data_IF_836653288704
#
_entry.id   IF_836653288704
#
_cell.length_a   1.000
_cell.length_b   1.000
_cell.length_c   1.000
_cell.angle_alpha   90.00
_cell.angle_beta   90.00
_cell.angle_gamma   90.00
#
_symmetry.space_group_name_H-M   'P 1'
#
loop_
_entity.id
_entity.type
_entity.pdbx_description
1 polymer ?
#
# COMPACT_ATOMS: atom_id res chain seq x y z
N UNK A 1 0.74 -11.79 12.02
CA UNK A 1 1.11 -12.01 10.84
C UNK A 1 0.35 -11.64 9.89
N UNK A 2 0.43 -10.94 9.23
CA UNK A 2 0.13 -9.99 8.45
C UNK A 2 -0.75 -10.29 6.76
N UNK A 3 -1.69 -10.17 6.40
CA UNK A 3 -2.41 -10.44 5.19
C UNK A 3 -1.96 -9.51 4.40
N UNK A 4 -1.31 -10.41 3.25
CA UNK A 4 -1.13 -9.22 2.11
C UNK A 4 -1.82 -9.59 0.79
N UNK A 5 -2.13 -8.64 0.11
CA UNK A 5 -2.58 -8.66 -1.33
C UNK A 5 -1.96 -7.91 -1.97
N UNK A 6 -0.96 -9.04 -3.11
CA UNK A 6 -0.08 -8.50 -4.41
C UNK A 6 -0.98 -7.85 -5.28
N UNK A 7 -0.36 -7.00 -6.61
CA UNK A 7 -1.05 -6.70 -7.86
C UNK A 7 0.38 -6.92 -8.47
N UNK A 8 0.69 -7.52 -9.41
CA UNK A 8 1.31 -7.42 -10.59
C UNK A 8 0.86 -7.55 -12.45
N UNK A 9 2.01 -7.45 -13.07
CA UNK A 9 1.22 -7.53 -14.81
C UNK A 9 0.46 -8.98 -14.62
N UNK A 10 0.59 -10.16 -13.84
CA UNK A 10 -0.34 -11.79 -13.70
C UNK A 10 -1.48 -11.45 -13.23
N UNK A 11 -1.95 -10.35 -12.44
CA UNK A 11 -2.88 -10.63 -11.61
C UNK A 11 -3.40 -9.94 -10.31
N UNK A 12 -3.71 -10.77 -9.60
CA UNK A 12 -3.66 -10.58 -8.30
C UNK A 12 -3.50 -11.64 -7.16
N UNK A 13 -2.40 -11.93 -6.29
CA UNK A 13 -2.49 -13.08 -5.40
C UNK A 13 -2.46 -12.17 -4.16
N UNK A 14 -2.53 -13.75 -3.16
CA UNK A 14 -2.72 -12.77 -1.25
C UNK A 14 -1.90 -14.28 -0.96
N UNK A 15 -0.77 -13.33 -0.10
CA UNK A 15 -0.06 -14.29 1.09
C UNK A 15 0.27 -13.68 2.03
N UNK A 16 0.87 -14.73 2.91
CA UNK A 16 1.46 -13.80 4.35
C UNK A 16 2.82 -13.57 4.79
N UNK A 17 2.56 -12.28 5.67
CA UNK A 17 3.98 -11.85 6.37
C UNK A 17 4.13 -11.74 7.15
N UNK A 18 5.19 -11.65 8.07
CA UNK A 18 5.80 -11.40 9.43
C UNK A 18 6.11 -9.65 9.24
N UNK A 19 5.50 -9.06 9.82
CA UNK A 19 5.90 -7.55 9.61
C UNK A 19 5.79 -7.08 11.54
N UNK A 20 6.53 -6.38 12.18
CA UNK A 20 6.13 -6.16 13.26
C UNK A 20 4.94 -5.66 14.17
N UNK A 21 4.33 -5.86 15.20
CA UNK A 21 3.21 -6.28 15.51
C UNK A 21 2.55 -4.78 15.88
N UNK A 22 3.19 -3.73 15.59
CA UNK A 22 3.01 -2.53 15.97
C UNK A 22 2.41 -1.72 14.73
N UNK A 23 2.06 -1.86 13.42
CA UNK A 23 2.54 -1.77 11.62
C UNK A 23 0.98 -2.66 11.41
N UNK A 24 0.27 -1.38 11.24
CA UNK A 24 -1.36 -1.79 11.17
C UNK A 24 -1.52 -1.87 9.41
N UNK A 25 -0.43 -1.19 8.68
CA UNK A 25 -0.17 -1.51 7.30
C UNK A 25 0.54 -0.91 7.26
N UNK A 26 1.04 -2.01 5.99
CA UNK A 26 2.21 -1.60 4.89
C UNK A 26 2.00 -2.01 3.44
N UNK A 27 2.31 -0.51 2.42
CA UNK A 27 2.84 -0.73 1.11
C UNK A 27 3.60 -0.52 0.75
N UNK A 28 3.99 -1.37 -0.74
CA UNK A 28 4.97 -1.39 -1.36
C UNK A 28 4.57 -1.14 -2.45
N UNK A 29 5.08 -0.04 -3.24
CA UNK A 29 4.70 0.36 -4.72
C UNK A 29 5.79 0.93 -5.69
N UNK A 30 5.92 -0.53 -6.45
CA UNK A 30 7.11 -0.07 -7.54
C UNK A 30 6.71 0.56 -8.61
N UNK A 31 7.84 1.40 -9.27
CA UNK A 31 7.33 2.43 -10.50
C UNK A 31 7.91 2.70 -11.48
N UNK A 32 7.85 1.92 -12.76
CA UNK A 32 8.31 2.13 -14.09
C UNK A 32 8.09 2.93 -14.75
N UNK A 33 8.25 4.25 -14.66
CA UNK A 33 7.21 5.11 -15.13
C UNK A 33 5.58 4.93 -15.23
N UNK A 34 5.03 4.03 -14.64
CA UNK A 34 4.03 3.72 -13.94
C UNK A 34 3.94 2.70 -13.30
N UNK A 35 2.37 2.76 -12.41
CA UNK A 35 2.83 1.27 -11.57
C UNK A 35 2.98 -0.21 -11.84
N UNK A 36 3.61 -0.50 -11.94
CA UNK A 36 4.03 -2.03 -12.22
C UNK A 36 3.83 -3.36 -11.07
N UNK A 37 4.12 -2.44 -9.85
CA UNK A 37 3.64 -3.75 -8.72
C UNK A 37 3.24 -3.10 -7.63
N UNK A 38 2.49 -3.59 -6.73
CA UNK A 38 1.67 -3.10 -5.81
C UNK A 38 1.77 -4.05 -4.80
N UNK A 39 2.30 -4.00 -3.33
CA UNK A 39 2.40 -5.23 -2.42
C UNK A 39 1.27 -4.18 -0.96
N UNK A 40 0.41 -4.76 -0.50
CA UNK A 40 -0.57 -4.47 0.45
C UNK A 40 -0.59 -5.26 1.19
N UNK A 41 0.16 -5.12 2.83
CA UNK A 41 0.04 -6.11 3.76
C UNK A 41 -0.33 -5.42 4.76
N UNK A 42 -1.50 -6.01 5.30
CA UNK A 42 -2.55 -5.71 6.96
C UNK A 42 -2.78 -6.76 7.73
N UNK A 43 -2.52 -6.14 8.63
CA UNK A 43 -2.90 -6.59 10.26
C UNK A 43 -4.06 -7.12 10.37
N UNK A 44 -4.67 -8.53 10.43
CA UNK A 44 -6.05 -8.59 10.22
C UNK A 44 -6.83 -8.29 11.22
N UNK A 45 -6.69 -7.16 12.01
CA UNK A 45 -7.53 -7.18 13.05
C UNK A 45 -8.35 -5.22 12.79
N UNK A 46 -7.33 -4.69 11.78
CA UNK A 46 -7.61 -3.52 11.56
C UNK A 46 -8.64 -3.40 10.28
N UNK A 47 -8.34 -4.09 9.54
CA UNK A 47 -9.05 -3.78 7.59
C UNK A 47 -9.24 -4.80 7.74
N UNK A 48 -10.88 -4.81 6.69
CA UNK A 48 -11.52 -5.65 5.34
C UNK A 48 -10.85 -5.90 4.22
N UNK A 49 -10.50 -7.02 4.51
CA UNK A 49 -9.89 -7.43 2.81
C UNK A 49 -10.50 -6.86 1.13
N UNK A 50 -11.93 -6.51 1.13
CA UNK A 50 -12.46 -5.70 0.10
C UNK A 50 -11.88 -4.54 0.21
N UNK A 51 -11.82 -3.62 1.13
CA UNK A 51 -11.49 -2.32 0.71
C UNK A 51 -9.96 -2.45 0.09
N UNK A 52 -9.18 -3.48 0.65
CA UNK A 52 -7.75 -3.42 -0.02
C UNK A 52 -7.70 -3.34 -1.19
N UNK A 53 -8.37 -4.16 -1.68
CA UNK A 53 -8.97 -4.96 -3.12
C UNK A 53 -9.23 -3.75 -4.09
N UNK A 54 -9.81 -2.77 -3.47
CA UNK A 54 -10.42 -1.56 -4.42
C UNK A 54 -9.38 -0.54 -4.19
N UNK A 55 -8.86 -0.26 -2.99
CA UNK A 55 -7.64 0.32 -3.33
C UNK A 55 -6.22 0.37 -3.90
N UNK A 56 -5.98 -1.42 -4.19
CA UNK A 56 -4.84 -1.76 -4.80
C UNK A 56 -5.46 -0.95 -6.18
N UNK A 57 -6.39 -1.52 -7.07
CA UNK A 57 -7.02 -1.24 -7.94
C UNK A 57 -6.99 0.49 -8.29
N UNK A 58 -7.16 1.38 -7.66
CA UNK A 58 -7.42 2.58 -7.50
C UNK A 58 -5.47 3.05 -8.01
N UNK A 59 -4.83 2.34 -6.59
CA UNK A 59 -3.14 2.33 -7.05
C UNK A 59 -2.74 2.07 -8.67
N UNK A 60 -3.15 1.34 -9.23
CA UNK A 60 -2.58 0.23 -10.12
C UNK A 60 -3.16 1.47 -11.31
N UNK A 61 -3.65 2.50 -11.14
CA UNK A 61 -3.78 3.13 -12.49
C UNK A 61 -3.36 4.54 -12.10
N UNK A 62 -2.30 4.97 -11.21
CA UNK A 62 -1.61 5.77 -11.28
C UNK A 62 -0.40 6.14 -12.07
N UNK A 63 -0.34 6.96 -12.39
CA UNK A 63 1.22 6.74 -13.38
C UNK A 63 1.55 9.05 -12.77
N UNK A 64 3.25 8.61 -13.09
CA UNK A 64 3.22 9.95 -13.04
C UNK A 64 4.99 9.57 -12.13
N UNK A 65 5.76 10.33 -11.68
CA UNK A 65 6.76 10.36 -10.61
C UNK A 65 6.28 9.58 -9.27
N UNK A 66 7.20 9.50 -8.65
CA UNK A 66 7.15 9.03 -7.09
C UNK A 66 6.44 9.83 -6.16
N UNK A 67 6.51 11.25 -6.11
CA UNK A 67 6.11 11.97 -5.56
C UNK A 67 4.43 12.32 -6.24
N UNK A 68 3.98 12.10 -7.60
CA UNK A 68 2.83 11.93 -7.88
C UNK A 68 2.05 11.19 -6.90
N UNK A 69 2.26 9.90 -7.13
CA UNK A 69 1.66 8.19 -7.06
C UNK A 69 1.43 8.88 -5.20
N UNK A 70 2.96 9.42 -4.51
CA UNK A 70 3.13 9.64 -2.83
C UNK A 70 1.62 9.88 -2.53
N UNK A 71 1.08 11.71 -3.66
CA UNK A 71 0.37 12.60 -3.54
C UNK A 71 -0.92 11.98 -3.75
N UNK A 72 -1.20 11.10 -4.72
CA UNK A 72 -2.67 10.48 -4.87
C UNK A 72 -3.31 9.27 -3.78
N UNK A 73 -1.81 8.40 -3.47
CA UNK A 73 -1.89 7.27 -2.24
C UNK A 73 -2.29 8.12 -0.87
N UNK A 74 -2.16 9.06 -0.59
CA UNK A 74 -2.43 10.11 0.51
C UNK A 74 -3.65 10.06 0.19
N UNK A 75 -4.66 10.57 -0.86
CA UNK A 75 -5.99 11.00 -0.80
C UNK A 75 -6.78 9.48 -0.75
N UNK A 76 -6.06 8.57 -1.42
CA UNK A 76 -6.83 7.52 -0.97
C UNK A 76 -6.89 6.98 0.37
N UNK A 77 -5.50 6.95 1.03
CA UNK A 77 -5.62 6.87 2.40
C UNK A 77 -6.17 8.06 3.80
N UNK A 78 -6.18 8.73 2.76
CA UNK A 78 -7.76 9.50 4.20
C UNK A 78 -8.95 9.10 3.75
N UNK A 79 -9.43 8.51 2.38
CA UNK A 79 -10.95 7.85 2.81
C UNK A 79 -10.93 6.34 3.27
N UNK A 80 -10.00 5.38 3.47
CA UNK A 80 -10.06 4.42 3.92
C UNK A 80 -9.44 4.33 5.27
N UNK A 81 -8.43 5.44 5.73
CA UNK A 81 -7.84 5.27 6.78
C UNK A 81 -7.48 6.60 7.54
N UNK A 82 -8.32 7.38 7.71
CA UNK A 82 -8.44 8.72 7.90
C UNK A 82 -7.78 8.89 8.95
N UNK A 83 -6.84 7.99 9.77
CA UNK A 83 -6.00 8.42 11.02
C UNK A 83 -4.40 8.43 10.97
N UNK A 84 -4.52 7.55 9.19
CA UNK A 84 -3.30 7.07 9.33
C UNK A 84 -1.69 8.26 9.51
N UNK A 85 -2.33 9.21 9.12
CA UNK A 85 -1.33 10.87 9.53
C UNK A 85 -0.56 10.60 10.54
N UNK A 86 -1.56 9.65 11.81
CA UNK A 86 -0.93 10.39 13.10
C UNK A 86 0.72 9.24 13.71
N UNK A 87 0.56 8.21 12.57
CA UNK A 87 2.01 7.74 12.31
C UNK A 87 1.94 6.53 11.50
N UNK A 88 3.26 7.21 10.32
CA UNK A 88 3.32 7.06 9.39
C UNK A 88 4.88 7.47 9.05
N UNK A 89 5.25 6.39 8.01
CA UNK A 89 6.77 6.81 7.46
C UNK A 89 6.60 6.09 5.90
N UNK A 90 7.30 7.37 5.11
CA UNK A 90 7.57 7.09 3.67
C UNK A 90 8.76 6.66 3.85
N UNK A 91 9.58 5.33 2.71
CA UNK A 91 10.50 5.47 2.06
C UNK A 91 11.02 5.42 0.51
N UNK A 92 11.30 6.21 -0.19
CA UNK A 92 11.61 6.07 -1.61
C UNK A 92 13.03 5.46 -1.76
N UNK A 93 13.13 4.63 -2.56
CA UNK A 93 14.13 3.32 -2.88
C UNK A 93 14.03 3.16 -4.22
N UNK A 94 15.00 3.18 -5.18
CA UNK A 94 15.33 2.20 -6.38
C UNK A 94 13.92 2.21 -7.28
N UNK A 95 13.12 3.65 -7.73
CA UNK A 95 11.75 3.07 -7.59
C UNK A 95 10.84 2.47 -7.48
N UNK A 96 10.84 2.39 -5.83
CA UNK A 96 9.90 1.71 -5.32
C UNK A 96 9.65 2.36 -4.11
N UNK A 97 8.27 3.17 -3.73
CA UNK A 97 7.71 3.82 -2.66
C UNK A 97 6.98 2.72 -1.60
N UNK A 98 7.53 3.09 -0.35
CA UNK A 98 7.55 2.20 1.33
C UNK A 98 6.61 3.24 2.09
N UNK A 99 5.39 3.22 2.19
CA UNK A 99 4.62 3.56 3.17
C UNK A 99 3.85 2.71 4.41
N UNK A 100 4.63 2.74 5.64
CA UNK A 100 4.36 1.94 6.71
C UNK A 100 3.88 2.97 7.45
N UNK A 101 2.27 2.01 7.94
CA UNK A 101 1.17 3.12 8.60
C UNK A 101 1.58 2.20 10.07
N UNK A 102 1.39 2.91 11.24
CA UNK A 102 1.81 1.99 12.62
C UNK A 102 -0.03 2.37 13.34
N UNK A 103 0.06 1.35 14.65
CA UNK A 103 -0.67 1.77 15.46
C UNK A 103 -0.67 2.68 15.87
#
# INVERSE_FOLDING_TARGET
MHRCISFTSIGFSTHGAEYPWDIALYIEIKIDRVVVEIDVCQHPTYIAIEDLKKFIEEISKLKGSEIDVIRDVAVLLDTLFPDWRKSFEILIRRGSIYITIYI
#
